data_IF_307981161378
#
_entry.id   IF_307981161378
#
_cell.length_a   1.000
_cell.length_b   1.000
_cell.length_c   1.000
_cell.angle_alpha   90.00
_cell.angle_beta   90.00
_cell.angle_gamma   90.00
#
_symmetry.space_group_name_H-M   'P 1'
#
loop_
_entity.id
_entity.type
_entity.pdbx_description
1 polymer ?
#
# COMPACT_ATOMS: atom_id res chain seq x y z
N UNK A 1 -3.66 3.39 8.46
CA UNK A 1 -4.34 2.97 9.49
C UNK A 1 -5.37 4.39 9.06
N UNK A 2 -6.20 3.34 7.72
CA UNK A 2 -7.08 4.22 7.34
C UNK A 2 -7.12 5.10 5.62
N UNK A 3 -8.16 5.93 5.60
CA UNK A 3 -7.78 6.06 4.01
C UNK A 3 -6.39 7.17 3.85
N UNK A 4 -5.63 6.49 2.77
CA UNK A 4 -4.44 7.13 1.88
C UNK A 4 -4.46 7.35 1.03
N UNK A 5 -4.97 8.38 0.13
CA UNK A 5 -4.92 8.79 -1.48
C UNK A 5 -4.14 10.31 -1.62
N UNK A 6 -3.55 9.95 -2.88
CA UNK A 6 -2.85 11.33 -3.65
C UNK A 6 -1.51 11.44 -2.74
N UNK A 7 -1.32 12.97 -2.17
CA UNK A 7 -0.92 13.24 -1.48
C UNK A 7 -0.40 11.98 -0.20
N UNK A 8 -1.13 11.78 0.26
CA UNK A 8 -1.31 10.68 1.28
C UNK A 8 -0.21 9.68 0.72
N UNK A 9 -0.25 8.76 -0.39
CA UNK A 9 0.57 7.88 -1.11
C UNK A 9 2.13 8.43 -1.68
N UNK A 10 1.80 9.72 -1.77
CA UNK A 10 3.21 10.75 -1.96
C UNK A 10 4.29 10.72 -0.53
N UNK A 11 3.59 10.34 0.39
CA UNK A 11 3.93 10.82 1.60
C UNK A 11 4.73 9.97 2.03
N UNK A 12 4.17 8.55 1.79
CA UNK A 12 4.33 7.24 2.82
C UNK A 12 4.30 5.91 1.68
N UNK A 13 4.30 5.83 0.27
CA UNK A 13 4.18 4.89 -0.56
C UNK A 13 6.14 5.37 -1.42
N UNK A 14 6.55 5.97 -0.54
CA UNK A 14 7.83 5.86 -1.08
C UNK A 14 9.25 5.37 0.13
N UNK A 15 8.59 5.07 1.26
CA UNK A 15 9.29 5.17 2.53
C UNK A 15 9.55 3.44 2.13
N UNK A 16 11.14 3.38 3.07
CA UNK A 16 11.49 2.40 3.23
C UNK A 16 10.72 1.23 3.71
N UNK A 17 9.90 1.23 4.88
CA UNK A 17 8.80 0.78 5.42
C UNK A 17 7.69 0.94 4.85
N UNK A 18 6.62 0.17 4.41
CA UNK A 18 4.91 0.65 4.54
C UNK A 18 4.14 -0.07 4.77
N UNK A 19 3.41 0.09 5.85
CA UNK A 19 2.58 -0.55 6.73
C UNK A 19 0.99 -0.55 6.34
N UNK A 20 0.44 -1.02 6.23
CA UNK A 20 -1.23 -0.90 5.99
C UNK A 20 -1.86 -1.72 6.78
N UNK A 21 -2.85 -1.74 7.48
CA UNK A 21 -4.24 -2.19 8.27
C UNK A 21 -4.93 -2.67 7.76
N UNK A 22 -6.44 -3.51 8.68
CA UNK A 22 -7.14 -3.76 7.76
C UNK A 22 -8.22 -2.43 7.29
N UNK A 23 -7.86 -1.21 8.15
CA UNK A 23 -8.53 -0.23 8.07
C UNK A 23 -7.75 0.73 6.52
N UNK A 24 -6.98 0.11 5.97
CA UNK A 24 -6.09 0.93 5.10
C UNK A 24 -6.82 0.99 3.65
N UNK A 25 -7.29 2.05 3.32
CA UNK A 25 -8.33 1.83 1.46
C UNK A 25 -6.91 2.96 1.16
N UNK A 26 -6.17 2.70 0.14
CA UNK A 26 -5.39 3.29 -0.84
C UNK A 26 -5.88 3.70 -2.11
N UNK A 27 -5.51 4.55 -2.62
CA UNK A 27 -6.05 4.67 -3.92
C UNK A 27 -5.11 6.38 -4.44
N UNK A 28 -5.11 6.31 -6.10
CA UNK A 28 -4.92 7.55 -6.57
C UNK A 28 -5.86 8.04 -7.60
N UNK A 29 -7.06 8.73 -6.33
CA UNK A 29 -8.17 9.01 -7.74
C UNK A 29 -8.50 10.39 -8.34
N UNK A 30 -7.05 10.82 -8.98
CA UNK A 30 -6.76 12.11 -9.54
C UNK A 30 -7.64 12.52 -10.56
N UNK A 31 -7.70 10.80 -11.38
CA UNK A 31 -8.41 11.11 -12.73
C UNK A 31 -10.04 11.40 -12.47
N UNK A 32 -10.32 10.95 -11.84
CA UNK A 32 -12.19 11.54 -10.94
C UNK A 32 -11.95 12.66 -10.93
N UNK A 33 -10.94 14.08 -10.86
CA UNK A 33 -10.77 15.18 -10.73
C UNK A 33 -10.17 15.88 -12.17
N UNK A 34 -10.39 14.86 -12.67
CA UNK A 34 -9.37 15.54 -14.27
C UNK A 34 -8.01 16.14 -14.37
N UNK A 35 -7.37 14.98 -13.22
CA UNK A 35 -5.80 15.27 -13.00
C UNK A 35 -5.21 13.72 -13.29
N UNK A 36 -3.62 13.98 -13.24
CA UNK A 36 -2.99 12.12 -13.39
C UNK A 36 -2.62 12.17 -11.85
N UNK A 37 -2.57 11.00 -11.53
CA UNK A 37 -1.52 10.35 -10.10
C UNK A 37 -0.40 10.80 -10.19
N UNK A 38 -0.09 11.87 -9.26
CA UNK A 38 0.63 12.62 -8.70
C UNK A 38 2.21 12.30 -7.88
N UNK A 39 2.47 13.02 -7.12
CA UNK A 39 3.85 12.54 -6.21
C UNK A 39 4.25 11.02 -6.65
N UNK A 40 4.57 11.27 -7.76
CA UNK A 40 5.47 9.85 -7.72
C UNK A 40 4.63 8.55 -8.18
N UNK A 41 3.44 8.62 -7.99
CA UNK A 41 2.26 7.59 -8.19
C UNK A 41 2.55 7.16 -9.75
N UNK A 42 2.79 7.76 -10.70
CA UNK A 42 2.99 6.93 -12.05
C UNK A 42 4.32 6.18 -11.86
N UNK A 43 5.09 6.24 -10.91
CA UNK A 43 6.41 5.60 -10.80
C UNK A 43 6.06 4.57 -10.16
N UNK A 44 5.26 4.34 -8.65
CA UNK A 44 5.16 3.72 -7.80
C UNK A 44 3.60 2.68 -8.69
N UNK A 45 3.21 3.12 -9.06
CA UNK A 45 1.95 2.44 -9.83
C UNK A 45 2.63 1.68 -11.61
N UNK A 46 3.53 2.06 -11.81
CA UNK A 46 4.16 1.61 -13.23
C UNK A 46 4.71 0.24 -12.45
N UNK A 47 5.23 0.23 -11.37
CA UNK A 47 5.74 -1.11 -11.06
C UNK A 47 5.13 -1.97 -10.40
N UNK A 48 3.96 -1.99 -9.94
CA UNK A 48 3.18 -2.99 -9.93
C UNK A 48 3.09 -4.57 -11.18
N UNK A 49 2.65 -5.31 -10.55
CA UNK A 49 2.51 -6.44 -11.46
C UNK A 49 1.93 -6.08 -13.04
N UNK A 50 2.07 -6.86 -13.72
CA UNK A 50 1.17 -6.72 -15.11
C UNK A 50 0.23 -5.51 -15.14
N UNK A 51 -0.38 -5.42 -15.63
CA UNK A 51 -1.22 -3.81 -15.58
C UNK A 51 -2.11 -3.70 -14.66
N UNK A 52 -2.20 -4.21 -13.37
CA UNK A 52 -2.93 -4.13 -12.06
C UNK A 52 -2.01 -2.57 -11.68
N UNK A 53 -0.94 -1.67 -12.41
CA UNK A 53 -1.12 -0.47 -11.83
C UNK A 53 -1.48 0.19 -12.51
N UNK A 54 -1.58 0.05 -14.12
CA UNK A 54 -1.93 0.97 -14.74
C UNK A 54 -4.20 1.06 -14.82
N UNK A 55 -4.42 0.08 -14.48
CA UNK A 55 -5.51 -0.05 -14.25
C UNK A 55 -6.31 0.69 -12.94
N UNK A 56 -5.61 0.58 -11.71
CA UNK A 56 -5.69 1.76 -10.52
C UNK A 56 -5.20 3.29 -11.15
N UNK A 57 -3.95 3.71 -11.85
CA UNK A 57 -4.38 4.60 -12.07
C UNK A 57 -5.24 5.37 -13.09
N UNK A 58 -6.30 4.83 -14.11
CA UNK A 58 -7.06 4.85 -14.76
C UNK A 58 -8.19 5.26 -14.20
N UNK A 59 -8.82 4.09 -13.25
CA UNK A 59 -9.55 4.04 -12.42
C UNK A 59 -10.23 4.19 -11.57
N UNK A 60 -8.86 4.65 -10.82
CA UNK A 60 -8.97 5.24 -9.47
C UNK A 60 -9.43 4.74 -7.76
N UNK A 61 -9.67 3.42 -8.79
CA UNK A 61 -9.87 2.65 -8.22
C UNK A 61 -9.31 2.55 -6.23
N UNK A 62 -10.16 2.34 -5.59
CA UNK A 62 -9.36 2.42 -3.85
C UNK A 62 -8.94 1.00 -3.76
N UNK A 63 -7.92 0.22 -3.03
CA UNK A 63 -7.64 -0.64 -2.44
C UNK A 63 -7.38 -1.10 -1.40
N UNK A 64 -8.00 -2.15 -0.77
CA UNK A 64 -7.65 -2.78 0.72
C UNK A 64 -6.13 -3.08 0.95
N UNK A 65 -5.80 -3.55 1.92
CA UNK A 65 -4.23 -4.01 2.37
C UNK A 65 -3.85 -5.09 1.86
N UNK A 66 -4.69 -6.25 1.06
CA UNK A 66 -3.76 -7.30 0.17
C UNK A 66 -3.27 -6.84 -1.32
N UNK A 67 -4.41 -6.21 -1.72
CA UNK A 67 -4.09 -5.34 -2.79
C UNK A 67 -2.43 -3.98 -3.33
N UNK A 68 -2.72 -3.74 -2.02
CA UNK A 68 -1.91 -2.96 -1.64
C UNK A 68 -0.26 -3.17 -1.78
N UNK A 69 -0.48 -4.53 -0.89
CA UNK A 69 1.15 -5.28 -0.70
C UNK A 69 1.41 -6.07 -2.06
N UNK A 70 0.20 -6.42 -3.13
CA UNK A 70 0.03 -6.95 -4.41
C UNK A 70 0.80 -6.06 -5.13
N UNK A 71 0.25 -4.85 -5.28
CA UNK A 71 0.50 -3.95 -6.06
C UNK A 71 2.21 -3.10 -5.71
N UNK A 72 2.41 -3.51 -4.93
CA UNK A 72 3.84 -2.79 -3.76
C UNK A 72 3.22 -1.07 -3.27
N UNK A 73 2.12 -0.68 -3.37
CA UNK A 73 2.03 0.01 -2.41
C UNK A 73 2.16 -0.19 -0.94
N UNK A 74 2.40 -0.67 -0.73
CA UNK A 74 3.04 -1.40 0.34
C UNK A 74 3.76 -2.68 1.02
N UNK A 75 4.54 -2.64 2.11
CA UNK A 75 5.23 -4.02 2.25
C UNK A 75 4.56 -4.61 3.53
N UNK A 76 3.92 -4.45 4.40
CA UNK A 76 3.70 -5.24 5.57
C UNK A 76 2.09 -4.72 5.90
N UNK A 77 1.51 -5.70 6.36
CA UNK A 77 0.58 -6.12 6.47
C UNK A 77 0.13 -6.21 8.53
N UNK A 78 0.06 -4.99 9.38
CA UNK A 78 0.00 -5.08 10.72
C UNK A 78 -1.54 -4.34 11.07
N UNK A 79 -1.85 -5.72 11.79
CA UNK A 79 -3.51 -5.38 12.65
C UNK A 79 -3.15 -4.27 13.50
N UNK A 80 -4.66 -3.43 13.20
CA UNK A 80 -4.68 -2.32 13.98
C UNK A 80 -4.41 -2.58 15.41
N UNK A 81 -4.77 -3.72 15.86
CA UNK A 81 -5.02 -3.48 17.36
C UNK A 81 -3.18 -3.66 17.92
N UNK A 82 -2.18 -3.79 16.90
CA UNK A 82 -0.89 -4.36 17.55
C UNK A 82 -0.17 -2.71 17.15
N UNK A 83 -0.48 -1.53 16.80
CA UNK A 83 -0.11 -0.97 16.41
C UNK A 83 0.25 0.28 17.35
N UNK A 84 -0.11 -0.14 18.30
CA UNK A 84 0.04 0.85 19.79
C UNK A 84 1.71 0.27 20.15
N UNK A 85 1.48 -1.19 20.56
CA UNK A 85 2.56 -2.15 20.56
C UNK A 85 4.08 -2.42 19.91
N UNK A 86 3.28 -1.94 18.36
CA UNK A 86 4.32 -1.87 17.83
C UNK A 86 5.15 -0.07 17.53
N UNK A 87 4.62 0.77 17.95
CA UNK A 87 5.37 2.20 18.08
C UNK A 87 6.42 1.89 19.27
N UNK A 88 5.82 1.33 20.20
CA UNK A 88 6.66 1.29 21.70
C UNK A 88 8.11 0.78 20.85
N UNK A 89 8.12 -0.23 20.27
CA UNK A 89 9.12 -1.44 20.16
C UNK A 89 9.77 -0.48 18.77
N UNK A 90 9.42 0.08 18.15
CA UNK A 90 10.19 0.87 17.30
C UNK A 90 11.11 2.03 18.03
N UNK A 91 10.01 2.54 18.80
CA UNK A 91 10.86 3.94 19.38
C UNK A 91 12.38 3.41 20.36
N UNK A 92 12.42 1.56 20.59
CA UNK A 92 13.30 1.17 21.24
C UNK A 92 14.89 0.61 19.80
N UNK A 93 13.94 0.78 19.27
CA UNK A 93 14.87 0.44 17.66
C UNK A 93 16.26 1.34 17.14
N UNK A 94 16.96 1.00 17.25
CA UNK A 94 18.42 2.20 17.28
C UNK A 94 18.91 2.00 15.89
N UNK A 95 18.50 0.99 15.09
CA UNK A 95 19.52 0.49 13.56
C UNK A 95 18.42 0.58 12.56
N UNK A 96 18.29 0.83 11.36
CA UNK A 96 17.09 0.32 10.15
C UNK A 96 17.63 -0.95 10.19
N UNK A 97 18.21 -1.67 10.24
CA UNK A 97 17.93 -3.05 10.63
C UNK A 97 17.12 -3.99 11.36
N UNK A 98 17.06 -3.37 12.97
CA UNK A 98 16.15 -3.44 13.69
C UNK A 98 14.95 -3.47 13.90
N UNK A 99 15.27 -1.84 13.04
CA UNK A 99 13.61 -1.22 12.74
C UNK A 99 12.70 -2.48 12.13
N UNK A 100 13.57 -2.85 10.63
CA UNK A 100 12.57 -3.39 9.95
C UNK A 100 12.49 -5.08 10.23
N UNK A 101 13.38 -5.36 11.08
CA UNK A 101 13.14 -7.09 12.08
C UNK A 101 12.20 -6.60 13.09
N UNK A 102 12.23 -5.61 13.92
CA UNK A 102 10.60 -5.40 14.49
C UNK A 102 9.47 -4.84 13.46
N UNK A 103 9.21 -4.31 12.22
CA UNK A 103 8.27 -4.37 11.73
C UNK A 103 7.91 -5.49 11.19
N UNK A 104 8.77 -6.61 10.81
CA UNK A 104 8.20 -8.16 10.46
C UNK A 104 7.89 -8.85 11.49
N UNK A 105 8.21 -9.00 12.79
CA UNK A 105 8.00 -10.06 13.73
C UNK A 105 6.09 -8.82 13.96
N UNK A 106 5.94 -7.80 13.80
CA UNK A 106 5.00 -7.27 14.10
C UNK A 106 3.18 -7.70 12.89
N UNK A 107 4.09 -8.15 11.81
CA UNK A 107 3.26 -8.55 10.51
C UNK A 107 2.27 -9.75 10.28
N UNK A 108 1.38 -9.37 9.87
CA UNK A 108 0.50 -10.95 10.11
C UNK A 108 -0.05 -11.17 8.31
N UNK A 109 -0.56 -12.20 8.02
CA UNK A 109 -0.94 -12.54 6.80
C UNK A 109 -2.59 -10.94 6.76
N UNK A 110 -2.78 -10.86 5.56
CA UNK A 110 -3.69 -9.66 5.07
C UNK A 110 -5.10 -10.45 5.06
N UNK A 111 -6.30 -9.86 5.22
CA UNK A 111 -7.32 -10.89 4.23
C UNK A 111 -7.28 -10.54 3.24
N UNK A 112 -7.82 -11.65 2.59
CA UNK A 112 -7.97 -11.66 1.22
C UNK A 112 -8.12 -10.30 0.10
N UNK A 113 -7.70 -9.52 -0.99
CA UNK A 113 -8.08 -8.84 -1.92
C UNK A 113 -8.73 -9.11 -2.67
N UNK A 114 -9.05 -8.22 -3.83
CA UNK A 114 -10.02 -8.59 -4.67
C UNK A 114 -9.15 -8.62 -6.18
N UNK A 115 -8.30 -7.57 -5.91
CA UNK A 115 -7.58 -7.74 -7.35
C UNK A 115 -6.66 -8.94 -7.54
N UNK A 116 -5.99 -9.74 -7.09
CA UNK A 116 -5.29 -11.02 -7.59
C UNK A 116 -6.52 -11.74 -8.41
N UNK A 117 -7.57 -12.04 -7.89
CA UNK A 117 -8.63 -12.88 -8.63
C UNK A 117 -9.12 -12.06 -10.01
N UNK A 118 -9.02 -10.70 -10.71
CA UNK A 118 -9.34 -9.87 -11.24
C UNK A 118 -8.24 -9.59 -12.66
N UNK A 119 -6.72 -10.24 -11.91
CA UNK A 119 -5.77 -9.97 -12.89
C UNK A 119 -5.74 -10.22 -14.53
N UNK A 120 -6.44 -11.46 -14.54
CA UNK A 120 -6.42 -12.27 -15.62
C UNK A 120 -6.72 -11.55 -17.04
N UNK A 121 -8.08 -10.49 -16.51
CA UNK A 121 -8.83 -9.99 -17.49
C UNK A 121 -8.08 -8.37 -17.23
N UNK A 122 -7.66 -8.06 -16.22
CA UNK A 122 -6.96 -6.73 -16.56
C UNK A 122 -5.45 -6.90 -16.99
N UNK A 123 -4.82 -7.81 -16.74
CA UNK A 123 -3.76 -7.94 -17.81
C UNK A 123 -4.23 -7.72 -19.37
N UNK A 124 -5.16 -8.25 -19.45
CA UNK A 124 -5.98 -8.78 -21.28
C UNK A 124 -6.32 -7.38 -21.93
N UNK A 125 -6.84 -6.26 -21.41
CA UNK A 125 -7.50 -5.00 -21.67
C UNK A 125 -6.57 -3.63 -21.72
#
# INVERSE_FOLDING_TARGET
>A
DGIVMGGGVGVSAHASLRIVTERSRVAMPETGIGFVPDVGGTHLLAAAPGELGTHLALTGRSVGAADALLCGLADHYVPTRRLPELTEALAASATAHEVARTVRSFSEEPPAGELAAQRDWIDAC
#
